data_IF_996724953205
#
_entry.id   IF_996724953205
#
_cell.length_a   1.000
_cell.length_b   1.000
_cell.length_c   1.000
_cell.angle_alpha   90.00
_cell.angle_beta   90.00
_cell.angle_gamma   90.00
#
_symmetry.space_group_name_H-M   'P 1'
#
loop_
_entity.id
_entity.type
_entity.pdbx_description
1 polymer ?
#
# COMPACT_ATOMS: atom_id res chain seq x y z
N UNK A 1 38.40 -8.72 22.61
CA UNK A 1 37.91 -9.49 21.65
C UNK A 1 38.30 -10.25 20.74
N UNK A 2 38.73 -10.85 20.36
CA UNK A 2 38.95 -12.32 19.21
C UNK A 2 38.88 -11.25 18.18
N UNK A 3 39.86 -11.36 16.67
CA UNK A 3 39.70 -10.75 15.76
C UNK A 3 38.57 -11.54 14.73
N UNK A 4 38.37 -12.58 14.89
CA UNK A 4 36.80 -13.39 14.63
C UNK A 4 35.77 -12.66 14.62
N UNK A 5 35.84 -12.36 16.02
CA UNK A 5 34.15 -11.64 16.62
C UNK A 5 34.38 -10.11 16.36
N UNK A 6 35.53 -9.54 16.10
CA UNK A 6 35.41 -8.48 15.45
C UNK A 6 35.13 -8.22 14.03
N UNK A 7 35.28 -9.44 13.41
CA UNK A 7 35.27 -9.63 11.55
C UNK A 7 33.78 -9.76 11.79
N UNK A 8 32.75 -10.68 12.58
CA UNK A 8 31.63 -11.47 12.72
C UNK A 8 30.81 -9.97 12.64
N UNK A 9 31.50 -9.11 13.84
CA UNK A 9 30.55 -7.72 14.61
C UNK A 9 30.53 -7.04 13.36
N UNK A 10 31.28 -6.48 12.65
CA UNK A 10 31.97 -5.14 11.26
C UNK A 10 30.65 -6.10 10.13
N UNK A 11 30.83 -7.39 9.60
CA UNK A 11 30.32 -7.80 8.76
C UNK A 11 28.71 -7.62 9.14
N UNK A 12 28.17 -7.81 10.17
CA UNK A 12 27.26 -7.56 10.70
C UNK A 12 26.10 -6.28 10.62
N UNK A 13 27.21 -5.40 11.29
CA UNK A 13 26.73 -3.94 10.84
C UNK A 13 26.63 -3.42 9.57
N UNK A 14 27.26 -4.07 8.68
CA UNK A 14 27.31 -3.48 7.21
C UNK A 14 25.92 -3.70 6.87
N UNK A 15 25.67 -5.21 6.92
CA UNK A 15 24.77 -5.79 6.46
C UNK A 15 23.35 -4.84 7.18
N UNK A 16 23.32 -5.16 8.35
CA UNK A 16 22.20 -4.63 8.58
C UNK A 16 22.21 -3.19 8.21
N UNK A 17 23.13 -2.34 8.09
CA UNK A 17 22.64 -1.09 7.13
C UNK A 17 22.21 -1.10 6.03
N UNK A 18 23.29 -1.69 5.33
CA UNK A 18 22.64 -2.37 3.92
C UNK A 18 21.19 -2.57 3.50
N UNK A 19 20.92 -3.24 4.09
CA UNK A 19 19.74 -4.22 4.30
C UNK A 19 18.34 -2.86 4.52
N UNK A 20 18.61 -1.93 5.88
CA UNK A 20 17.79 -0.63 6.51
C UNK A 20 18.00 -0.28 5.32
N UNK A 21 18.81 0.46 4.97
CA UNK A 21 19.25 1.86 3.47
C UNK A 21 18.85 0.90 2.02
N UNK A 22 18.53 -0.94 1.75
CA UNK A 22 17.24 -0.87 1.09
C UNK A 22 15.59 -0.57 0.99
N UNK A 23 15.63 -0.79 2.34
CA UNK A 23 13.98 -0.79 2.78
C UNK A 23 14.04 0.74 2.80
N UNK A 24 14.77 1.89 3.11
CA UNK A 24 14.50 3.18 3.14
C UNK A 24 14.41 3.93 1.54
N UNK A 25 15.52 2.92 0.64
CA UNK A 25 14.67 3.14 -0.26
C UNK A 25 13.63 2.84 -1.00
N UNK A 26 13.30 1.71 -1.31
CA UNK A 26 11.98 1.47 -0.94
C UNK A 26 11.04 2.11 -0.74
N UNK A 27 11.21 2.73 0.09
CA UNK A 27 9.35 3.22 1.10
C UNK A 27 9.88 4.67 0.36
N UNK A 28 10.72 5.64 0.05
CA UNK A 28 10.80 6.83 -0.39
C UNK A 28 10.57 6.53 -1.85
N UNK A 29 10.62 5.27 -2.45
CA UNK A 29 10.62 5.47 -4.16
C UNK A 29 8.78 5.11 -4.03
N UNK A 30 8.19 4.52 -3.05
CA UNK A 30 6.88 4.24 -3.03
C UNK A 30 6.00 5.48 -3.03
N UNK A 31 6.47 6.40 -2.02
CA UNK A 31 6.08 7.61 -1.36
C UNK A 31 6.12 8.46 -2.78
N UNK A 32 6.78 8.90 -3.47
CA UNK A 32 7.79 9.74 -5.17
C UNK A 32 6.61 8.62 -5.89
N UNK A 33 6.89 7.68 -6.06
CA UNK A 33 5.76 6.89 -7.44
C UNK A 33 4.21 7.25 -6.83
N UNK A 34 3.76 7.23 -5.81
CA UNK A 34 2.40 7.70 -5.63
C UNK A 34 1.51 9.60 -5.65
N UNK A 35 3.23 10.35 -5.02
CA UNK A 35 3.08 11.14 -5.37
C UNK A 35 3.05 12.09 -6.86
N UNK A 36 4.11 11.19 -7.49
CA UNK A 36 3.84 11.37 -9.17
C UNK A 36 2.66 10.89 -9.55
N UNK A 37 1.90 9.96 -9.48
CA UNK A 37 0.77 9.45 -10.13
C UNK A 37 -0.20 10.21 -9.51
N UNK A 38 -0.61 10.47 -8.70
CA UNK A 38 -1.56 11.65 -7.73
C UNK A 38 -2.03 12.94 -8.75
N UNK A 39 -0.46 13.64 -9.00
CA UNK A 39 -0.46 14.71 -9.14
C UNK A 39 0.38 15.19 -10.20
N UNK A 40 0.64 14.06 -11.07
CA UNK A 40 1.58 14.57 -12.70
C UNK A 40 1.02 13.46 -13.63
N UNK A 41 0.46 12.30 -13.46
CA UNK A 41 0.17 11.09 -13.89
C UNK A 41 -1.38 10.66 -13.42
N UNK A 42 -2.07 11.33 -13.16
CA UNK A 42 -3.98 11.11 -12.56
C UNK A 42 -4.27 9.48 -13.44
N UNK A 43 -4.03 9.38 -14.92
CA UNK A 43 -4.39 8.57 -15.45
C UNK A 43 -3.62 7.18 -15.41
N UNK A 44 -2.15 7.47 -14.90
CA UNK A 44 -1.70 6.25 -14.37
C UNK A 44 -1.83 5.62 -13.13
N UNK A 45 -2.33 6.77 -12.85
CA UNK A 45 -2.87 6.16 -11.32
C UNK A 45 -4.20 4.98 -11.16
N UNK A 46 -5.19 5.97 -12.09
CA UNK A 46 -6.70 4.87 -11.98
C UNK A 46 -6.19 3.87 -12.98
N UNK A 47 -5.10 3.72 -14.04
CA UNK A 47 -5.17 2.35 -14.67
C UNK A 47 -4.28 1.23 -13.45
N UNK A 48 -3.02 2.22 -12.27
CA UNK A 48 -2.66 1.08 -11.55
C UNK A 48 -3.50 0.54 -10.96
N UNK A 49 -4.45 0.96 -10.21
CA UNK A 49 -5.58 0.45 -9.19
C UNK A 49 -6.60 -0.38 -10.20
N UNK A 50 -6.57 -1.35 -10.35
CA UNK A 50 -7.51 -2.57 -11.34
C UNK A 50 -8.78 -2.81 -10.39
N UNK A 51 -8.21 -3.13 -9.49
CA UNK A 51 -9.49 -3.76 -7.93
C UNK A 51 -10.48 -2.12 -7.77
N UNK A 52 -10.51 -1.08 -8.19
CA UNK A 52 -11.14 0.15 -8.26
C UNK A 52 -12.18 0.17 -9.48
N UNK A 53 -11.74 -0.72 -10.76
CA UNK A 53 -12.01 -0.45 -12.15
C UNK A 53 -13.08 -1.65 -11.90
N UNK A 54 -13.07 -2.93 -11.65
CA UNK A 54 -13.53 -4.33 -11.22
C UNK A 54 -15.17 -4.02 -10.26
N UNK A 55 -15.97 -3.76 -11.32
CA UNK A 55 -17.49 -3.77 -10.91
C UNK A 55 -17.88 -5.01 -11.07
N UNK A 56 -18.70 -5.81 -10.12
CA UNK A 56 -19.57 -7.11 -10.31
C UNK A 56 -20.59 -6.90 -11.34
N UNK A 57 -20.41 -7.89 -12.34
CA UNK A 57 -21.24 -8.06 -13.36
C UNK A 57 -22.62 -7.83 -13.37
N UNK A 58 -23.04 -6.66 -13.61
CA UNK A 58 -24.40 -6.18 -13.59
C UNK A 58 -25.13 -6.18 -14.81
N UNK A 59 -25.96 -7.72 -14.16
CA UNK A 59 -26.87 -8.02 -15.69
C UNK A 59 -27.90 -6.76 -15.32
N UNK A 60 -28.05 -6.11 -16.96
CA UNK A 60 -29.19 -5.54 -17.56
C UNK A 60 -30.43 -5.85 -16.71
N UNK A 61 -30.62 -5.94 -15.44
CA UNK A 61 -32.50 -6.20 -14.99
C UNK A 61 -33.28 -4.85 -15.37
N UNK A 62 -34.45 -5.70 -16.27
CA UNK A 62 -35.41 -4.24 -16.33
C UNK A 62 -36.46 -4.58 -15.10
N UNK A 63 -36.08 -3.86 -13.54
CA UNK A 63 -36.67 -3.84 -12.69
C UNK A 63 -38.62 -3.84 -12.51
N UNK A 64 -38.90 -3.28 -13.82
CA UNK A 64 -40.52 -3.52 -13.92
C UNK A 64 -40.80 -4.92 -14.63
N UNK A 65 -39.95 -5.59 -14.84
CA UNK A 65 -40.67 -6.88 -15.48
C UNK A 65 -40.65 -7.91 -13.97
N UNK A 66 -39.52 -7.44 -13.51
CA UNK A 66 -39.36 -8.62 -12.32
C UNK A 66 -40.22 -8.51 -11.41
N UNK A 67 -40.31 -7.13 -10.91
CA UNK A 67 -41.74 -6.96 -9.61
C UNK A 67 -43.06 -6.86 -9.51
N UNK A 68 -43.18 -7.63 -11.34
CA UNK A 68 -44.60 -8.08 -11.80
C UNK A 68 -44.96 -9.45 -11.62
N UNK A 69 -43.58 -9.73 -11.94
CA UNK A 69 -43.73 -11.55 -11.50
C UNK A 69 -42.85 -12.22 -10.22
N UNK A 70 -41.91 -11.34 -9.36
CA UNK A 70 -41.29 -11.79 -8.19
C UNK A 70 -42.76 -12.12 -7.22
N UNK A 71 -41.67 -12.77 -6.42
CA UNK A 71 -42.92 -12.71 -5.04
C UNK A 71 -42.75 -11.82 -4.23
N UNK A 72 -43.09 -11.63 -3.08
CA UNK A 72 -42.95 -10.26 -2.34
C UNK A 72 -41.76 -10.96 -1.51
N UNK A 73 -41.15 -12.26 -1.10
CA UNK A 73 -39.70 -12.08 -0.49
C UNK A 73 -38.65 -12.38 -1.53
N UNK A 74 -38.94 -12.18 -2.87
CA UNK A 74 -38.28 -12.22 -4.07
C UNK A 74 -37.92 -10.31 -4.30
N UNK A 75 -39.17 -9.52 -4.19
CA UNK A 75 -38.95 -7.79 -4.10
C UNK A 75 -38.02 -7.78 -2.96
N UNK A 76 -37.93 -8.12 -1.95
CA UNK A 76 -37.37 -7.35 -0.58
C UNK A 76 -35.56 -8.33 -0.73
N UNK A 77 -35.43 -9.67 -1.31
CA UNK A 77 -33.93 -9.95 -1.61
C UNK A 77 -33.70 -8.79 -2.68
N UNK A 78 -34.27 -8.21 -3.99
CA UNK A 78 -34.01 -7.33 -4.96
C UNK A 78 -33.56 -6.47 -4.27
N UNK A 79 -34.19 -5.58 -3.47
CA UNK A 79 -34.34 -4.34 -2.80
C UNK A 79 -32.60 -3.97 -2.23
N UNK A 80 -32.88 -5.11 -1.00
CA UNK A 80 -31.82 -5.50 -0.44
C UNK A 80 -30.50 -5.73 -1.31
N UNK A 81 -30.18 -6.44 -2.07
CA UNK A 81 -29.16 -6.44 -3.50
C UNK A 81 -28.68 -5.38 -3.72
N UNK A 82 -29.78 -4.61 -4.58
CA UNK A 82 -29.71 -2.96 -5.30
C UNK A 82 -28.72 -1.90 -3.97
N UNK A 83 -29.53 -2.10 -2.54
CA UNK A 83 -28.92 -1.15 -1.83
C UNK A 83 -27.75 -1.91 -1.26
N UNK A 84 -27.15 -2.64 -1.05
CA UNK A 84 -25.69 -3.21 -0.74
C UNK A 84 -25.33 -3.10 -2.22
N UNK A 85 -25.45 -3.45 -3.19
CA UNK A 85 -24.54 -3.02 -4.34
C UNK A 85 -24.14 -1.55 -4.59
N UNK A 86 -25.44 -0.74 -4.32
CA UNK A 86 -24.82 0.98 -4.05
C UNK A 86 -23.73 1.50 -3.33
N UNK A 87 -23.87 0.52 -1.62
CA UNK A 87 -23.15 0.99 -0.59
C UNK A 87 -21.70 0.49 -0.83
N UNK A 88 -21.82 -0.69 -1.79
CA UNK A 88 -20.52 -1.43 -2.21
C UNK A 88 -19.66 -0.31 -3.36
N UNK A 89 -20.76 0.08 -4.22
CA UNK A 89 -19.63 0.74 -5.15
C UNK A 89 -19.61 2.22 -4.83
N UNK A 90 -19.72 2.94 -3.81
CA UNK A 90 -19.54 4.23 -2.80
C UNK A 90 -18.00 3.97 -2.59
N UNK A 91 -17.71 2.99 -1.71
CA UNK A 91 -16.74 2.67 -1.19
C UNK A 91 -15.29 1.91 -1.86
N UNK A 92 -15.48 1.20 -3.33
CA UNK A 92 -14.78 0.18 -3.87
C UNK A 92 -14.77 0.87 -5.45
N UNK A 93 -15.20 1.86 -5.71
CA UNK A 93 -14.99 2.08 -7.18
C UNK A 93 -14.71 3.69 -7.04
N UNK A 94 -14.16 4.25 -8.59
CA UNK A 94 -13.89 5.57 -8.11
C UNK A 94 -13.21 6.23 -7.33
N UNK A 95 -13.13 7.51 -7.60
CA UNK A 95 -12.16 8.28 -6.95
C UNK A 95 -12.26 8.13 -5.34
N UNK A 96 -12.84 7.56 -4.55
CA UNK A 96 -12.86 7.07 -3.45
C UNK A 96 -12.28 5.57 -3.24
N UNK A 97 -12.11 4.62 -4.01
CA UNK A 97 -11.16 3.69 -3.94
C UNK A 97 -10.08 3.98 -4.14
N UNK A 98 -9.71 4.68 -5.47
CA UNK A 98 -8.11 5.52 -5.65
C UNK A 98 -7.85 6.31 -4.19
N UNK A 99 -8.55 6.87 -3.43
CA UNK A 99 -7.77 7.44 -2.72
C UNK A 99 -7.39 6.72 -1.25
N UNK A 100 -8.28 5.43 -1.30
CA UNK A 100 -8.15 4.60 -0.15
C UNK A 100 -6.87 3.70 -0.40
N UNK A 101 -6.68 3.23 -1.83
CA UNK A 101 -5.53 2.84 -2.63
C UNK A 101 -3.86 3.74 -2.55
N UNK A 102 -4.01 5.12 -2.40
CA UNK A 102 -3.24 6.34 -2.28
C UNK A 102 -2.55 6.10 -0.94
N UNK A 103 -3.79 6.51 -0.09
CA UNK A 103 -3.65 6.57 1.36
C UNK A 103 -2.99 5.12 2.10
N UNK A 104 -3.07 3.90 1.96
CA UNK A 104 -2.50 2.26 2.35
C UNK A 104 -1.18 2.66 1.58
N UNK A 105 -1.15 2.33 0.10
CA UNK A 105 0.51 2.74 -0.39
C UNK A 105 1.40 3.81 0.66
N UNK A 106 0.44 4.63 0.92
CA UNK A 106 1.53 6.20 1.72
C UNK A 106 1.73 5.80 2.81
N UNK A 107 0.75 4.74 3.76
CA UNK A 107 0.64 4.48 5.34
C UNK A 107 2.36 2.84 4.94
N UNK A 108 2.04 2.22 4.05
CA UNK A 108 2.98 0.99 3.92
C UNK A 108 4.28 1.51 3.94
N UNK A 109 4.58 2.76 2.65
CA UNK A 109 5.71 3.41 2.47
C UNK A 109 6.20 3.78 3.77
N UNK A 110 5.53 4.82 4.75
CA UNK A 110 5.86 5.13 6.09
C UNK A 110 5.99 4.35 6.84
N UNK A 111 5.33 3.26 7.22
CA UNK A 111 5.53 2.24 7.92
C UNK A 111 7.18 1.45 7.73
N UNK A 112 7.28 0.99 6.78
CA UNK A 112 8.42 0.80 6.07
C UNK A 112 9.97 1.32 6.42
N UNK A 113 9.61 3.05 6.31
CA UNK A 113 10.81 4.13 6.35
C UNK A 113 10.64 4.23 7.95
N UNK A 114 9.86 4.12 8.94
CA UNK A 114 9.59 4.67 10.46
C UNK A 114 10.66 3.18 10.97
N UNK A 115 10.43 2.22 10.43
CA UNK A 115 11.70 1.04 11.12
C UNK A 115 12.78 0.68 10.41
N UNK A 116 13.28 1.29 9.51
CA UNK A 116 14.57 1.12 8.61
C UNK A 116 15.22 2.41 8.74
N UNK A 117 14.76 3.63 8.78
CA UNK A 117 15.64 4.96 9.21
C UNK A 117 16.00 4.40 10.56
N UNK A 118 16.01 4.14 12.12
CA UNK A 118 16.40 4.01 13.27
C UNK A 118 17.33 3.06 13.28
N UNK A 119 17.05 1.56 12.44
CA UNK A 119 18.06 0.44 12.62
C UNK A 119 19.44 1.31 11.63
N UNK A 120 18.99 1.77 10.25
CA UNK A 120 20.15 2.36 9.42
C UNK A 120 21.11 3.06 10.26
N UNK A 121 20.57 4.11 10.82
CA UNK A 121 21.07 5.73 11.63
C UNK A 121 21.38 4.89 12.86
N UNK A 122 21.13 3.77 13.60
CA UNK A 122 22.09 3.30 14.78
C UNK A 122 23.75 2.56 14.14
N UNK A 123 23.15 1.84 13.14
CA UNK A 123 24.88 0.67 12.56
C UNK A 123 25.39 1.76 12.00
N UNK A 124 24.70 2.41 11.30
CA UNK A 124 26.04 3.25 10.71
C UNK A 124 26.23 4.14 11.49
N UNK A 125 26.07 5.17 12.38
CA UNK A 125 26.60 5.71 13.31
C UNK A 125 27.70 4.77 14.56
N UNK A 126 27.61 3.65 14.40
CA UNK A 126 28.24 2.79 15.10
C UNK A 126 30.01 2.26 14.08
N UNK A 127 29.38 2.26 13.10
CA UNK A 127 30.35 2.14 12.17
C UNK A 127 31.66 2.99 11.66
N UNK A 128 30.34 4.48 11.85
CA UNK A 128 31.55 5.78 11.64
C UNK A 128 32.25 6.31 13.19
N UNK A 129 31.96 5.85 14.22
CA UNK A 129 32.35 6.11 15.49
C UNK A 129 33.17 4.83 15.85
N UNK A 130 33.35 3.88 14.96
CA UNK A 130 34.70 2.28 14.77
C UNK A 130 36.18 3.38 13.89
N UNK A 131 35.40 4.00 13.11
CA UNK A 131 36.84 4.13 11.76
C UNK A 131 37.14 5.27 12.22
N UNK A 132 36.70 6.43 13.11
CA UNK A 132 37.28 7.56 13.63
C UNK A 132 38.25 6.80 15.15
N UNK A 133 38.34 6.09 15.36
CA UNK A 133 39.15 5.14 16.59
C UNK A 133 40.44 4.62 16.30
N UNK A 134 40.18 4.01 14.97
CA UNK A 134 41.06 3.14 14.11
C UNK A 134 41.88 4.77 13.40
N UNK A 135 41.63 5.54 13.25
CA UNK A 135 42.05 6.81 12.61
C UNK A 135 42.83 7.17 13.52
#
# INVERSE_FOLDING_TARGET
>A
MTDKAKLIRTIYLYLASLISLLFVAIGAGRILNTALKYYVFPKAEKGGYSQCDVQPPIYALDKSNLERVATDDQKIQLENLLRDYEQWKKGNSGDECYSQERQKNVVDALTMLIVALPIFGYHWNVIKKEKKKEE
#
